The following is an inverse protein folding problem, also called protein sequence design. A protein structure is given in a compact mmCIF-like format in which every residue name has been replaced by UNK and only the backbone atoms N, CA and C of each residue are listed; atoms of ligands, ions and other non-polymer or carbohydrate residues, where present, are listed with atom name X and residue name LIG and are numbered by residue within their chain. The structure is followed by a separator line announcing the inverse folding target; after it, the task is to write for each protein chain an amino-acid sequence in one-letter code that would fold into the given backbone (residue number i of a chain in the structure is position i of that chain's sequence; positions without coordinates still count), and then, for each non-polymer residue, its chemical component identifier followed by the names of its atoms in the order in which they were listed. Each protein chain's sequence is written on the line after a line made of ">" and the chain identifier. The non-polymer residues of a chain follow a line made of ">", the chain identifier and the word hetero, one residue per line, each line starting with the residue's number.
data_IF_056929138160
#
_entry.id   IF_056929138160
#
_cell.length_a   1.000
_cell.length_b   1.000
_cell.length_c   1.000
_cell.angle_alpha   90.00
_cell.angle_beta   90.00
_cell.angle_gamma   90.00
#
_symmetry.space_group_name_H-M   'P 1'
#
loop_
_entity.id
_entity.type
_entity.pdbx_description
1 polymer ?
#
# COMPACT_ATOMS: atom_id res chain seq x y z
N UNK A 1 -12.74 -30.91 0.55
CA UNK A 1 -11.74 -30.08 0.43
C UNK A 1 -12.00 -28.83 0.88
N UNK A 2 -10.81 -27.97 1.56
CA UNK A 2 -11.16 -26.38 1.56
C UNK A 2 -10.66 -25.76 0.11
N UNK A 3 -11.79 -24.44 0.03
CA UNK A 3 -11.43 -23.93 -0.97
C UNK A 3 -10.64 -22.88 -0.53
N UNK A 4 -9.41 -22.79 -1.52
CA UNK A 4 -8.14 -22.15 -1.42
C UNK A 4 -8.64 -20.46 -1.20
N UNK A 5 -7.40 -19.56 -0.54
CA UNK A 5 -8.27 -18.67 -0.26
C UNK A 5 -8.29 -17.52 -1.97
N UNK A 6 -8.66 -16.86 -2.43
CA UNK A 6 -8.81 -16.19 -3.95
C UNK A 6 -8.06 -14.59 -3.66
N UNK A 7 -7.56 -13.99 -4.59
CA UNK A 7 -7.60 -12.74 -4.40
C UNK A 7 -8.99 -12.25 -5.45
N UNK A 8 -9.37 -12.79 -6.40
CA UNK A 8 -9.47 -12.20 -7.98
C UNK A 8 -10.33 -13.49 -8.17
N UNK A 9 -11.44 -13.48 -9.03
CA UNK A 9 -11.99 -14.03 -9.77
C UNK A 9 -12.62 -13.72 -11.04
N UNK A 10 -11.99 -14.11 -12.34
CA UNK A 10 -12.75 -13.73 -13.98
C UNK A 10 -14.23 -13.69 -13.87
N UNK A 11 -15.03 -13.09 -14.51
CA UNK A 11 -16.23 -13.10 -14.47
C UNK A 11 -17.25 -13.91 -15.04
N UNK A 12 -16.49 -14.60 -15.80
CA UNK A 12 -16.71 -16.18 -16.20
C UNK A 12 -16.38 -17.28 -15.65
N UNK A 13 -15.60 -16.56 -14.53
CA UNK A 13 -15.26 -17.72 -13.40
C UNK A 13 -14.62 -18.85 -13.52
N UNK A 14 -14.17 -18.84 -14.55
CA UNK A 14 -13.04 -19.97 -15.15
C UNK A 14 -11.44 -19.34 -14.93
N UNK A 15 -11.46 -18.55 -14.35
CA UNK A 15 -9.56 -18.37 -13.61
C UNK A 15 -9.78 -18.34 -12.20
N UNK A 16 -9.26 -18.41 -11.51
CA UNK A 16 -8.94 -17.89 -9.88
C UNK A 16 -7.72 -17.09 -9.83
N UNK A 17 -7.06 -16.07 -8.57
CA UNK A 17 -5.89 -15.70 -8.85
C UNK A 17 -5.91 -15.94 -6.82
N UNK A 18 -4.98 -16.62 -6.74
CA UNK A 18 -5.07 -17.05 -5.18
C UNK A 18 -4.41 -15.62 -4.20
N UNK A 19 -4.72 -15.87 -3.39
CA UNK A 19 -4.35 -14.45 -2.57
C UNK A 19 -3.29 -14.42 -2.72
N UNK A 20 -2.54 -15.72 -1.59
CA UNK A 20 -0.69 -15.68 -1.79
C UNK A 20 -0.52 -14.95 -2.99
N UNK A 21 -0.70 -15.77 -3.95
CA UNK A 21 0.60 -15.33 -5.05
C UNK A 21 0.27 -13.90 -5.87
N UNK A 22 -1.09 -12.82 -5.77
CA UNK A 22 -1.00 -11.60 -5.33
C UNK A 22 -0.63 -11.07 -4.57
N UNK A 23 -0.96 -11.32 -3.22
CA UNK A 23 0.09 -10.41 -1.96
C UNK A 23 1.43 -10.82 -2.17
N UNK A 24 2.18 -11.63 -3.20
CA UNK A 24 3.50 -11.94 -3.14
C UNK A 24 4.03 -10.58 -4.40
N UNK A 25 3.04 -11.00 -5.53
CA UNK A 25 3.20 -10.10 -6.96
C UNK A 25 3.49 -8.25 -6.39
N UNK A 26 2.41 -8.16 -5.54
CA UNK A 26 2.27 -6.97 -5.70
C UNK A 26 3.21 -6.46 -4.49
N UNK A 27 3.96 -7.21 -3.70
CA UNK A 27 4.93 -7.25 -2.79
C UNK A 27 6.55 -7.22 -3.08
N UNK A 28 6.44 -7.94 -4.59
CA UNK A 28 7.61 -7.82 -5.00
C UNK A 28 8.12 -6.47 -6.01
N UNK A 29 6.83 -6.19 -6.67
CA UNK A 29 6.64 -5.21 -7.19
C UNK A 29 6.59 -3.89 -6.88
N UNK A 30 6.12 -4.07 -6.15
CA UNK A 30 6.09 -2.61 -4.97
C UNK A 30 7.51 -2.18 -4.39
N UNK A 31 8.14 -3.41 -3.83
CA UNK A 31 9.62 -3.42 -3.53
C UNK A 31 10.43 -2.82 -3.98
N UNK A 32 10.49 -3.30 -5.44
CA UNK A 32 11.10 -2.91 -6.23
C UNK A 32 10.79 -1.44 -7.10
N UNK A 33 9.76 -1.09 -7.09
CA UNK A 33 9.38 0.67 -6.95
C UNK A 33 10.18 1.45 -5.60
N UNK A 34 9.77 1.19 -4.74
CA UNK A 34 10.51 1.60 -3.60
C UNK A 34 12.09 1.26 -3.45
N UNK A 35 12.61 0.52 -3.98
CA UNK A 35 13.69 0.27 -3.30
C UNK A 35 14.87 1.70 -4.69
N UNK A 36 13.98 2.38 -5.44
CA UNK A 36 14.77 2.97 -5.90
C UNK A 36 15.14 4.68 -4.90
N UNK A 37 14.55 4.62 -3.71
CA UNK A 37 14.46 5.38 -2.78
C UNK A 37 14.93 4.94 -1.34
N UNK A 38 15.65 3.84 -1.47
CA UNK A 38 15.76 3.01 -0.44
C UNK A 38 15.01 2.38 0.64
N UNK A 39 13.73 2.37 0.15
CA UNK A 39 12.85 1.51 1.08
C UNK A 39 12.03 0.24 0.14
N UNK A 40 13.00 -0.53 -0.24
CA UNK A 40 12.50 -1.69 -0.64
C UNK A 40 11.18 -2.58 0.25
N UNK A 41 12.35 -3.03 1.35
CA UNK A 41 11.40 -3.87 2.54
C UNK A 41 10.20 -2.86 2.92
N UNK A 42 10.35 -1.70 2.91
CA UNK A 42 8.78 -1.05 3.41
C UNK A 42 7.71 -1.34 2.35
N UNK A 43 8.01 -1.07 0.90
CA UNK A 43 7.56 -1.58 0.03
C UNK A 43 6.80 -2.80 0.12
N UNK A 44 7.85 -3.43 0.01
CA UNK A 44 7.42 -5.36 0.24
C UNK A 44 6.33 -5.31 1.00
N UNK A 45 6.78 -5.23 2.37
CA UNK A 45 5.99 -5.05 3.64
C UNK A 45 4.35 -4.86 3.14
N UNK A 46 4.15 -3.35 2.21
CA UNK A 46 3.01 -3.06 2.62
C UNK A 46 2.22 -3.93 1.54
N UNK A 47 2.97 -3.86 0.19
CA UNK A 47 1.96 -4.98 -0.84
C UNK A 47 2.03 -6.54 -0.23
N UNK A 48 2.64 -7.07 0.68
CA UNK A 48 2.26 -8.32 1.21
C UNK A 48 1.26 -8.02 1.73
N UNK A 49 0.78 -6.86 2.85
CA UNK A 49 -0.23 -6.82 3.33
C UNK A 49 -1.86 -6.07 3.28
N UNK A 50 -1.90 -5.78 2.26
CA UNK A 50 -2.72 -4.60 1.27
C UNK A 50 -3.59 -5.47 1.46
N UNK A 51 -3.95 -6.56 1.25
CA UNK A 51 -5.53 -7.41 0.82
C UNK A 51 -5.57 -8.39 1.80
N UNK A 52 -5.01 -8.31 2.89
CA UNK A 52 -4.93 -9.25 4.33
C UNK A 52 -6.40 -9.48 4.69
N UNK A 53 -7.23 -8.65 4.65
CA UNK A 53 -9.00 -8.33 5.28
C UNK A 53 -9.73 -9.57 3.80
N UNK A 54 -9.34 -9.79 2.56
CA UNK A 54 -9.98 -10.94 1.76
C UNK A 54 -9.59 -12.16 1.85
N UNK A 55 -9.26 -12.55 2.91
CA UNK A 55 -8.60 -13.59 4.13
C UNK A 55 -9.98 -14.15 4.91
N UNK A 56 -10.67 -13.08 4.89
CA UNK A 56 -12.25 -13.39 5.72
C UNK A 56 -13.16 -14.61 4.90
N UNK A 57 -14.11 -15.15 5.74
CA UNK A 57 -14.54 -16.47 5.11
C UNK A 57 -15.67 -15.67 4.66
N UNK A 58 -16.16 -14.45 4.45
CA UNK A 58 -17.17 -14.01 3.66
C UNK A 58 -16.95 -13.21 3.10
N UNK A 59 -15.67 -12.87 2.86
CA UNK A 59 -15.27 -11.97 1.32
C UNK A 59 -14.85 -13.22 0.48
N UNK A 60 -14.37 -14.46 1.22
CA UNK A 60 -14.18 -15.32 0.00
C UNK A 60 -15.35 -15.73 -0.59
N UNK A 61 -16.22 -15.83 0.29
CA UNK A 61 -17.92 -15.97 -0.59
C UNK A 61 -18.60 -15.28 -1.31
N UNK A 62 -17.99 -14.26 -0.97
CA UNK A 62 -18.33 -13.06 -2.21
C UNK A 62 -18.04 -13.35 -3.45
N UNK A 63 -15.96 -13.17 -3.50
CA UNK A 63 -15.35 -13.75 -4.61
C UNK A 63 -15.63 -15.43 -4.95
N UNK A 64 -15.76 -16.17 -4.60
CA UNK A 64 -16.14 -17.04 -4.98
C UNK A 64 -18.24 -17.22 -5.39
N UNK A 65 -18.50 -16.00 -5.65
CA UNK A 65 -20.33 -15.68 -5.94
C UNK A 65 -20.91 -15.65 -5.23
N UNK A 66 -21.32 -15.39 -3.79
CA UNK A 66 -21.97 -15.81 -3.15
C UNK A 66 -22.85 -14.22 -2.55
N UNK A 67 -23.89 -14.18 -2.19
CA UNK A 67 -24.43 -12.59 -2.81
C UNK A 67 -23.62 -12.07 -1.22
N UNK A 68 -23.78 -10.43 -1.76
CA UNK A 68 -22.91 -9.25 -0.89
C UNK A 68 -24.17 -9.46 0.22
N UNK A 69 -23.07 -9.44 2.02
CA UNK A 69 -24.07 -9.46 2.54
C UNK A 69 -23.32 -8.56 3.79
N UNK A 70 -23.95 -7.39 3.71
CA UNK A 70 -23.21 -5.78 4.51
C UNK A 70 -22.69 -5.54 3.75
N UNK A 71 -21.45 -4.61 3.91
CA UNK A 71 -20.03 -3.85 3.63
C UNK A 71 -18.68 -4.53 3.81
N UNK A 72 -18.40 -4.99 2.18
CA UNK A 72 -16.68 -6.29 3.14
C UNK A 72 -15.95 -4.98 2.52
N UNK A 73 -15.08 -4.13 3.73
CA UNK A 73 -14.35 -3.77 3.81
C UNK A 73 -13.01 -4.20 4.28
N UNK A 74 -12.12 -4.90 3.20
CA UNK A 74 -10.93 -5.42 3.54
C UNK A 74 -9.46 -4.86 3.72
N UNK A 75 -9.62 -3.32 3.19
CA UNK A 75 -8.49 -2.56 3.10
C UNK A 75 -8.17 -2.43 4.74
N UNK A 76 -9.12 -2.30 5.74
CA UNK A 76 -8.74 -1.77 7.23
C UNK A 76 -8.16 -3.08 7.73
N UNK A 77 -8.23 -4.57 7.46
CA UNK A 77 -7.78 -5.36 8.41
C UNK A 77 -5.83 -5.10 8.36
N UNK A 78 -5.24 -5.17 7.41
CA UNK A 78 -4.02 -5.12 6.78
C UNK A 78 -3.68 -3.42 7.56
N UNK A 79 -4.08 -2.11 7.50
CA UNK A 79 -3.75 -1.34 8.49
C UNK A 79 -3.71 -1.49 9.49
N UNK A 80 -4.82 -1.72 10.11
CA UNK A 80 -5.09 -2.53 11.62
C UNK A 80 -4.02 -3.16 12.15
N UNK A 81 -3.64 -4.75 11.68
CA UNK A 81 -2.93 -5.31 12.07
C UNK A 81 -1.17 -4.66 11.63
N UNK A 82 -0.49 -3.95 11.07
CA UNK A 82 0.90 -3.34 10.79
C UNK A 82 0.59 -2.64 12.06
N UNK A 83 -0.29 -2.17 12.47
CA UNK A 83 0.02 -0.70 13.37
C UNK A 83 -0.22 -1.24 14.61
N UNK A 84 -1.17 -2.34 14.96
CA UNK A 84 -1.47 -2.71 16.37
C UNK A 84 -0.16 -3.85 16.80
N UNK A 85 0.21 -4.28 15.72
CA UNK A 85 1.98 -4.82 15.96
C UNK A 85 2.95 -4.66 15.83
N UNK A 86 2.94 -3.91 15.52
CA UNK A 86 4.73 -2.82 15.43
C UNK A 86 5.03 -1.42 15.51
N UNK A 87 3.32 -0.71 15.85
CA UNK A 87 3.06 0.92 15.83
C UNK A 87 2.41 1.28 17.28
N UNK A 88 1.67 0.45 17.23
CA UNK A 88 0.53 1.48 18.58
C UNK A 88 1.43 1.50 19.91
N UNK A 89 2.22 1.01 20.42
CA UNK A 89 2.78 0.56 21.39
C UNK A 89 4.40 0.59 21.33
N UNK A 90 4.48 0.90 20.28
CA UNK A 90 6.24 0.98 19.88
C UNK A 90 7.18 1.91 20.16
N UNK A 91 8.51 1.50 21.17
CA UNK A 91 8.63 2.94 21.56
C UNK A 91 10.24 3.23 20.58
N UNK A 92 10.32 2.43 19.95
CA UNK A 92 11.52 2.61 18.87
C UNK A 92 11.01 3.21 17.33
N UNK A 93 11.34 4.22 17.15
CA UNK A 93 10.79 5.25 16.38
C UNK A 93 10.49 4.71 15.01
N UNK A 94 12.09 4.11 14.96
CA UNK A 94 12.09 3.69 12.84
C UNK A 94 10.93 2.59 12.84
N UNK A 95 10.40 1.30 13.89
CA UNK A 95 9.29 0.67 13.41
C UNK A 95 8.41 1.24 13.70
N UNK A 96 7.84 2.23 14.41
CA UNK A 96 6.66 2.75 14.71
C UNK A 96 6.55 4.02 13.35
N UNK A 97 7.17 4.51 12.74
CA UNK A 97 7.42 5.19 11.40
C UNK A 97 6.40 4.10 10.32
N UNK A 98 7.71 3.00 10.26
CA UNK A 98 7.49 2.38 8.90
C UNK A 98 6.23 1.23 9.32
N UNK A 99 5.70 1.37 10.75
CA UNK A 99 4.35 0.89 10.69
C UNK A 99 3.06 1.43 10.26
N UNK A 100 3.85 2.99 10.80
CA UNK A 100 2.71 4.18 10.23
C UNK A 100 1.96 4.14 8.70
N UNK A 101 3.15 4.16 8.09
CA UNK A 101 3.66 4.74 5.94
C UNK A 101 2.81 3.49 5.94
N UNK A 102 3.50 2.33 6.33
CA UNK A 102 2.71 0.98 5.56
C UNK A 102 1.17 1.04 5.95
N UNK A 103 0.89 1.34 6.94
CA UNK A 103 -1.04 1.40 7.55
C UNK A 103 -1.36 2.22 6.31
N UNK A 104 -1.09 3.65 6.50
CA UNK A 104 -1.81 4.66 6.16
C UNK A 104 -1.84 4.15 4.10
N UNK A 105 -0.98 3.61 3.65
CA UNK A 105 -1.37 3.50 2.26
C UNK A 105 -1.81 1.53 1.81
N UNK A 106 -1.83 0.95 3.17
CA UNK A 106 -2.52 0.12 2.79
C UNK A 106 -4.24 0.54 2.99
N UNK A 107 -4.41 1.04 4.27
CA UNK A 107 -5.94 1.74 4.51
C UNK A 107 -6.46 2.63 3.39
N UNK A 108 -5.47 3.61 2.81
CA UNK A 108 -6.18 3.86 1.52
C UNK A 108 -6.37 3.22 0.00
N UNK A 109 -5.62 1.71 0.12
CA UNK A 109 -5.10 2.26 -1.67
C UNK A 109 -6.59 1.83 -2.48
N UNK A 110 -7.89 1.75 -1.47
CA UNK A 110 -9.02 1.66 -2.63
C UNK A 110 -9.68 3.34 -2.54
N UNK A 111 -9.31 3.67 -1.91
CA UNK A 111 -9.50 4.94 -1.28
C UNK A 111 -8.97 6.68 -2.18
N UNK A 112 -9.60 7.68 -1.23
CA UNK A 112 -8.68 8.48 -1.38
C UNK A 112 -7.65 8.93 0.46
N UNK A 113 -6.82 9.45 0.19
CA UNK A 113 -5.98 9.35 1.18
C UNK A 113 -6.43 9.97 2.19
N UNK A 114 -5.93 9.77 3.42
CA UNK A 114 -6.21 10.49 4.70
C UNK A 114 -5.48 10.94 5.13
N UNK A 115 -5.12 12.20 5.93
CA UNK A 115 -4.52 13.18 6.63
C UNK A 115 -4.16 12.71 7.98
N UNK A 116 -2.79 12.93 8.00
CA UNK A 116 -2.17 12.36 9.32
C UNK A 116 -2.34 13.14 10.81
N UNK A 117 -2.83 14.17 10.48
CA UNK A 117 -3.06 14.67 11.52
C UNK A 117 -3.92 16.25 10.45
N UNK A 118 -5.39 16.10 11.53
CA UNK A 118 -6.25 17.82 10.96
C UNK A 118 -5.75 18.58 11.80
N UNK A 119 -4.87 19.74 11.58
CA UNK A 119 -4.66 20.98 12.43
C UNK A 119 -5.64 21.87 13.05
N UNK A 120 -6.87 22.01 12.55
CA UNK A 120 -8.10 22.49 12.83
C UNK A 120 -8.50 22.27 14.12
N UNK A 121 -8.81 20.49 14.24
CA UNK A 121 -9.54 20.12 15.25
C UNK A 121 -8.36 18.83 16.01
N UNK A 122 -7.04 18.51 16.09
CA UNK A 122 -6.19 18.02 15.97
C UNK A 122 -6.53 16.10 16.37
N UNK A 123 -7.53 15.98 15.41
CA UNK A 123 -7.97 14.49 14.87
C UNK A 123 -6.82 14.05 14.33
N UNK A 124 -6.78 12.84 14.30
CA UNK A 124 -5.95 11.97 13.59
C UNK A 124 -6.86 11.03 12.23
N UNK A 125 -7.18 11.48 11.37
CA UNK A 125 -8.35 10.80 10.84
C UNK A 125 -7.81 9.51 10.24
N UNK A 126 -6.34 8.90 9.46
CA UNK A 126 -5.73 7.83 9.59
C UNK A 126 -6.44 6.82 10.68
N UNK A 127 -6.50 7.15 11.88
CA UNK A 127 -6.47 5.93 13.25
C UNK A 127 -8.09 5.94 13.24
N UNK A 128 -9.15 6.92 13.37
CA UNK A 128 -10.21 7.10 12.98
C UNK A 128 -10.44 6.52 11.91
N UNK A 129 -10.34 6.28 10.76
CA UNK A 129 -10.75 4.97 9.86
C UNK A 129 -10.10 3.65 10.30
N UNK A 130 -9.20 3.33 11.16
CA UNK A 130 -8.97 2.64 11.16
C UNK A 130 -9.64 1.65 12.29
N UNK A 131 -10.28 2.44 13.07
CA UNK A 131 -11.02 1.70 14.09
C UNK A 131 -12.19 2.38 14.10
N UNK A 132 -13.38 2.75 12.73
CA UNK A 132 -14.49 3.46 12.70
C UNK A 132 -15.46 1.93 12.47
N UNK A 133 -16.54 2.36 12.74
CA UNK A 133 -17.33 1.39 12.41
C UNK A 133 -17.70 0.35 11.29
N UNK A 134 -17.36 1.30 10.29
CA UNK A 134 -17.00 0.48 8.91
C UNK A 134 -15.33 -0.20 8.52
N UNK A 135 -14.89 0.09 9.69
CA UNK A 135 -13.84 -0.89 9.84
C UNK A 135 -13.77 -2.33 9.19
N UNK A 136 -12.90 -3.67 8.93
CA UNK A 136 -13.57 -4.89 8.98
C UNK A 136 -13.76 -5.57 10.04
N UNK A 137 -15.17 -5.79 10.45
CA UNK A 137 -15.73 -6.48 11.09
C UNK A 137 -15.42 -7.82 11.74
N UNK A 138 -14.80 -8.36 10.56
CA UNK A 138 -13.95 -9.99 10.48
C UNK A 138 -12.48 -10.00 11.31
N UNK A 139 -11.80 -8.71 11.31
CA UNK A 139 -10.47 -8.52 11.47
C UNK A 139 -10.08 -10.11 11.99
N UNK A 140 -10.47 -10.33 13.01
CA UNK A 140 -9.43 -11.58 13.90
C UNK A 140 -9.32 -12.61 13.29
N UNK A 141 -10.34 -12.76 12.46
CA UNK A 141 -10.48 -14.00 11.57
C UNK A 141 -10.07 -13.33 10.16
N UNK A 142 -9.53 -12.55 9.72
CA UNK A 142 -9.17 -12.37 8.69
C UNK A 142 -7.25 -12.62 8.83
N UNK A 143 -7.19 -12.12 9.94
CA UNK A 143 -5.53 -12.50 10.50
C UNK A 143 -5.17 -13.61 10.55
N UNK A 144 -5.97 -14.33 11.77
CA UNK A 144 -5.86 -15.78 11.79
C UNK A 144 -6.17 -16.83 10.62
N UNK A 145 -6.78 -16.57 9.81
CA UNK A 145 -6.82 -17.28 8.54
C UNK A 145 -5.84 -16.71 7.57
N UNK A 146 -5.57 -15.28 7.32
CA UNK A 146 -4.12 -15.33 6.43
C UNK A 146 -3.11 -15.01 6.94
N UNK A 147 -2.67 -15.63 8.39
CA UNK A 147 -1.45 -15.57 8.81
C UNK A 147 -1.25 -17.45 8.51
N UNK A 148 -2.39 -18.19 8.89
CA UNK A 148 -2.03 -19.81 8.74
C UNK A 148 -1.98 -20.16 7.55
N UNK A 149 -2.55 -19.43 6.09
CA UNK A 149 -3.19 -19.68 4.77
C UNK A 149 -2.50 -18.99 3.51
N UNK A 150 -2.19 -18.12 4.08
CA UNK A 150 -1.39 -17.56 2.71
C UNK A 150 -0.29 -16.99 3.15
N UNK A 151 0.12 -16.50 4.12
CA UNK A 151 1.61 -15.88 4.51
C UNK A 151 2.04 -15.74 5.80
N UNK A 152 3.28 -16.69 6.48
CA UNK A 152 3.70 -16.98 7.87
C UNK A 152 3.84 -15.25 8.14
N UNK A 153 3.19 -15.07 9.32
CA UNK A 153 3.48 -13.90 10.51
C UNK A 153 5.00 -13.68 10.37
N UNK A 154 5.73 -14.56 10.32
CA UNK A 154 7.37 -14.46 10.29
C UNK A 154 8.09 -14.11 9.05
N UNK A 155 7.46 -14.34 8.30
CA UNK A 155 8.33 -13.47 7.38
C UNK A 155 7.93 -11.71 6.87
N UNK A 156 6.55 -11.88 7.68
CA UNK A 156 6.00 -10.05 8.27
C UNK A 156 7.15 -9.73 8.24
N UNK A 157 7.28 -10.17 10.02
CA UNK A 157 8.44 -10.04 11.09
C UNK A 157 9.38 -9.85 10.66
N UNK A 158 9.44 -10.32 9.62
CA UNK A 158 11.48 -9.99 8.92
C UNK A 158 11.72 -9.74 8.19
N UNK A 159 10.46 -8.50 7.59
CA UNK A 159 10.35 -7.98 6.31
C UNK A 159 10.10 -6.22 7.00
N UNK A 160 9.38 -6.31 8.18
CA UNK A 160 9.06 -5.12 8.75
C UNK A 160 10.66 -4.88 9.61
N UNK A 161 11.47 -5.68 10.35
CA UNK A 161 12.73 -5.33 10.85
C UNK A 161 13.21 -4.67 10.22
N UNK A 162 13.91 -5.15 8.19
CA UNK A 162 14.22 -4.74 7.53
C UNK A 162 13.95 -3.29 6.94
N UNK A 163 12.62 -3.47 6.99
CA UNK A 163 11.74 -1.85 6.77
C UNK A 163 12.10 -0.49 7.62
N UNK A 164 12.43 -0.89 8.47
CA UNK A 164 12.65 -0.33 9.77
C UNK A 164 13.94 0.75 9.81
N UNK A 165 14.85 -0.68 9.31
CA UNK A 165 16.24 -0.21 9.41
C UNK A 165 16.73 0.90 8.27
N UNK A 166 15.57 0.61 7.39
CA UNK A 166 15.49 1.32 6.05
C UNK A 166 14.52 3.01 6.62
N UNK A 167 13.53 2.99 7.28
CA UNK A 167 13.02 3.89 7.47
C UNK A 167 13.84 4.66 8.32
N UNK A 168 15.13 3.87 9.32
CA UNK A 168 16.10 4.71 10.05
C UNK A 168 17.00 5.28 9.51
N UNK A 169 17.51 4.63 8.45
CA UNK A 169 18.58 5.79 7.11
C UNK A 169 18.09 6.36 6.65
N UNK A 170 16.77 6.35 5.78
CA UNK A 170 15.59 7.84 5.49
C UNK A 170 15.64 8.67 6.44
N UNK A 171 15.42 8.43 7.63
CA UNK A 171 15.29 9.74 8.94
C UNK A 171 16.67 10.47 9.27
N UNK A 172 17.83 9.49 9.00
CA UNK A 172 19.10 10.11 9.25
C UNK A 172 19.81 11.22 7.88
N UNK A 173 18.94 10.59 6.96
CA UNK A 173 19.56 11.58 5.76
C UNK A 173 18.85 12.70 5.61
N UNK A 174 17.49 12.36 5.38
CA UNK A 174 16.59 13.75 5.36
C UNK A 174 16.92 14.49 6.86
N UNK A 175 17.46 14.63 7.95
CA UNK A 175 17.71 15.39 9.39
C UNK A 175 18.64 15.64 8.72
N UNK A 176 19.83 15.26 8.45
CA UNK A 176 21.52 16.28 7.90
C UNK A 176 21.36 16.71 6.85
N UNK A 177 19.96 16.73 5.57
CA UNK A 177 20.13 17.85 4.31
C UNK A 177 19.09 18.61 4.74
N UNK A 178 17.77 18.59 5.48
CA UNK A 178 17.31 19.86 5.94
C UNK A 178 17.62 20.03 7.12
N UNK A 179 17.44 22.01 7.39
CA UNK A 179 18.00 22.62 7.96
C UNK A 179 16.69 23.42 9.03
N UNK A 180 15.49 23.05 8.14
CA UNK A 180 13.93 23.29 8.96
C UNK A 180 12.84 21.87 8.72
N UNK A 181 12.16 22.18 9.57
CA UNK A 181 10.89 21.38 9.86
C UNK A 181 10.27 21.00 8.72
N UNK A 182 9.89 22.39 8.31
CA UNK A 182 8.91 22.20 7.01
C UNK A 182 9.18 21.07 5.97
N UNK A 183 10.72 21.65 5.17
CA UNK A 183 11.47 20.90 4.49
C UNK A 183 11.22 19.29 4.73
N UNK A 184 11.57 18.87 5.87
CA UNK A 184 11.74 17.48 6.23
C UNK A 184 10.39 16.74 6.11
N UNK A 185 9.38 17.86 6.96
CA UNK A 185 8.19 17.06 6.60
C UNK A 185 7.33 16.96 5.72
N UNK A 186 7.56 17.71 4.46
CA UNK A 186 7.18 17.95 3.26
C UNK A 186 7.88 16.70 2.74
N UNK A 187 9.41 16.32 2.64
CA UNK A 187 9.97 15.06 2.22
C UNK A 187 9.67 14.18 2.90
N UNK A 188 8.48 13.93 4.24
CA UNK A 188 8.25 12.48 4.42
C UNK A 188 6.69 12.14 3.81
N UNK A 189 5.97 13.38 3.28
CA UNK A 189 4.86 13.40 2.79
C UNK A 189 4.88 13.04 1.67
N UNK A 190 6.14 13.47 0.50
CA UNK A 190 6.66 12.78 -0.58
C UNK A 190 6.65 11.56 -0.47
N UNK A 191 7.53 10.50 0.27
CA UNK A 191 7.86 9.69 0.90
C UNK A 191 6.65 8.85 0.77
N UNK A 192 5.63 9.18 1.67
CA UNK A 192 4.39 8.66 1.60
C UNK A 192 3.79 8.50 0.79
N UNK A 193 3.31 9.62 -0.29
CA UNK A 193 3.08 8.89 -0.93
C UNK A 193 3.54 8.54 -2.57
N UNK A 194 4.78 8.75 -2.23
CA UNK A 194 5.74 7.73 -3.54
C UNK A 194 5.25 6.28 -2.77
N UNK A 195 5.33 6.01 -2.00
CA UNK A 195 4.71 4.40 -1.17
C UNK A 195 3.16 4.01 -1.54
N UNK A 196 2.61 4.91 -1.21
CA UNK A 196 1.17 5.05 -1.77
C UNK A 196 0.92 4.54 -3.20
N UNK A 197 1.40 5.39 -4.81
CA UNK A 197 1.56 5.37 -5.36
C UNK A 197 1.92 3.84 -5.89
N UNK A 198 3.36 3.63 -5.19
CA UNK A 198 3.60 2.08 -6.01
C UNK A 198 3.10 0.57 -5.43
N UNK A 199 2.20 1.06 -4.48
CA UNK A 199 1.45 0.04 -3.96
C UNK A 199 0.31 0.15 -4.80
N UNK A 200 -0.48 1.30 -5.66
CA UNK A 200 -1.80 1.08 -6.38
C UNK A 200 -1.19 0.92 -7.60
N UNK A 201 -0.48 1.07 -8.12
CA UNK A 201 0.01 0.55 -9.28
C UNK A 201 0.53 -0.76 -9.72
N UNK A 202 1.09 -1.20 -8.72
CA UNK A 202 1.54 -2.61 -8.17
C UNK A 202 0.51 -3.54 -7.86
N UNK A 203 -0.87 -3.23 -7.31
CA UNK A 203 -1.85 -4.40 -7.31
C UNK A 203 -2.69 -3.84 -8.34
N UNK A 204 -2.96 -3.02 -9.28
CA UNK A 204 -3.69 -2.49 -10.45
C UNK A 204 -2.62 -3.42 -11.61
N UNK A 205 -1.45 -2.79 -11.73
CA UNK A 205 -1.05 -4.15 -12.35
C UNK A 205 -1.15 -5.30 -12.33
N UNK A 206 -1.24 -5.86 -10.81
CA UNK A 206 -1.06 -7.46 -10.97
C UNK A 206 -2.50 -7.79 -11.49
N UNK A 207 -3.83 -7.22 -10.91
CA UNK A 207 -4.81 -7.52 -11.39
C UNK A 207 -5.44 -7.58 -12.72
N UNK A 208 -5.04 -6.40 -13.22
CA UNK A 208 -4.69 -6.13 -14.95
C UNK A 208 -4.40 -7.29 -15.68
N UNK A 209 -3.16 -7.89 -15.64
CA UNK A 209 -2.43 -8.79 -16.48
C UNK A 209 -2.83 -9.81 -15.94
N UNK A 210 -3.83 -10.28 -14.52
CA UNK A 210 -4.53 -11.65 -14.35
C UNK A 210 -5.90 -11.37 -14.98
N UNK A 211 -6.53 -10.94 -15.01
CA UNK A 211 -7.72 -9.92 -16.11
C UNK A 211 -7.44 -10.81 -17.08
N UNK A 212 -6.27 -9.59 -17.89
CA UNK A 212 -6.24 -9.88 -19.67
C UNK A 212 -5.43 -11.04 -20.13
N UNK A 213 -4.85 -12.40 -19.13
CA UNK A 213 -4.49 -13.37 -19.01
C UNK A 213 -2.65 -13.29 -19.48
N UNK A 214 -2.31 -12.37 -19.32
CA UNK A 214 -0.97 -12.04 -19.89
C UNK A 214 -0.20 -12.31 -18.66
N UNK A 215 1.39 -12.45 -19.27
CA UNK A 215 2.46 -12.93 -18.23
C UNK A 215 2.83 -11.31 -17.83
N UNK A 216 3.20 -10.96 -16.50
CA UNK A 216 3.52 -9.79 -15.80
C UNK A 216 4.63 -9.43 -15.87
N UNK A 217 4.77 -8.22 -16.50
CA UNK A 217 5.89 -7.58 -16.87
C UNK A 217 6.94 -8.00 -15.81
N UNK A 218 8.28 -7.49 -16.82
CA UNK A 218 9.47 -7.74 -15.38
C UNK A 218 9.29 -6.09 -14.82
N UNK A 219 9.81 -5.76 -13.05
CA UNK A 219 10.00 -4.37 -12.93
C UNK A 219 11.32 -4.44 -13.16
N UNK A 220 10.76 -3.12 -14.46
CA UNK A 220 12.06 -2.32 -15.09
C UNK A 220 12.17 -1.13 -14.01
N UNK A 221 13.09 -0.77 -14.02
CA UNK A 221 13.58 0.90 -13.47
C UNK A 221 13.06 1.88 -15.06
N UNK A 222 12.06 3.09 -13.81
CA UNK A 222 11.72 3.80 -14.88
C UNK A 222 12.79 4.60 -15.10
N UNK A 223 12.79 4.86 -16.60
CA UNK A 223 13.55 6.40 -16.79
C UNK A 223 13.08 7.35 -16.64
N UNK A 224 13.21 7.84 -15.22
CA UNK A 224 12.98 9.32 -14.81
C UNK A 224 13.09 10.02 -15.94
N UNK A 225 14.57 10.34 -16.18
CA UNK A 225 14.76 11.59 -17.03
C UNK A 225 14.01 11.38 -18.32
N UNK A 226 14.21 10.40 -18.57
CA UNK A 226 13.14 10.22 -20.25
C UNK A 226 11.81 10.99 -20.02
N UNK A 227 11.23 10.19 -18.80
CA UNK A 227 9.85 10.97 -18.55
C UNK A 227 9.46 12.20 -18.45
N UNK A 228 10.84 12.42 -17.25
CA UNK A 228 10.17 14.34 -16.98
C UNK A 228 10.93 15.06 -18.42
N UNK A 229 11.76 14.54 -19.20
CA UNK A 229 11.38 15.58 -20.68
C UNK A 229 10.30 15.10 -21.04
N UNK A 230 9.77 14.25 -21.47
CA UNK A 230 8.68 14.23 -22.04
C UNK A 230 7.11 14.78 -21.54
N UNK A 231 7.16 14.93 -20.20
CA UNK A 231 6.45 16.18 -19.43
C UNK A 231 6.65 17.47 -19.90
N UNK A 232 7.77 18.17 -20.00
CA UNK A 232 8.46 18.95 -20.09
C UNK A 232 8.00 19.90 -21.22
N UNK A 233 8.21 18.99 -22.20
CA UNK A 233 7.41 19.33 -24.16
C UNK A 233 6.51 19.04 -24.21
N UNK A 234 5.33 17.97 -23.50
CA UNK A 234 4.52 18.46 -23.44
C UNK A 234 3.53 19.64 -22.77
N UNK A 235 3.92 19.79 -21.92
CA UNK A 235 3.67 21.02 -21.33
C UNK A 235 4.44 22.44 -21.58
N UNK A 236 5.42 22.57 -22.18
CA UNK A 236 5.76 23.58 -23.46
C UNK A 236 5.23 23.46 -24.96
N UNK A 237 4.65 22.62 -25.12
CA UNK A 237 3.36 22.51 -26.43
C UNK A 237 1.88 23.17 -25.62
N UNK A 238 2.00 22.98 -24.79
CA UNK A 238 0.61 23.20 -24.11
C UNK A 238 0.46 24.84 -24.16
N UNK A 239 1.88 25.37 -23.38
CA UNK A 239 1.78 27.08 -23.05
C UNK A 239 1.60 27.86 -24.09
N UNK A 240 1.63 27.36 -25.59
CA UNK A 240 1.79 27.73 -26.92
C UNK A 240 0.61 27.96 -27.56
N UNK A 241 -0.21 27.89 -26.87
CA UNK A 241 -1.99 27.37 -27.13
C UNK A 241 -2.76 28.28 -26.22
N UNK A 242 -2.69 28.37 -24.83
CA UNK A 242 -3.71 29.00 -23.86
C UNK A 242 -3.19 30.15 -23.52
N UNK A 243 -3.68 31.68 -23.24
CA UNK A 243 -3.40 32.88 -22.38
C UNK A 243 -3.30 32.70 -21.10
N UNK A 244 -4.35 31.83 -20.68
CA UNK A 244 -4.52 31.02 -18.98
C UNK A 244 -2.85 30.25 -18.63
N UNK A 245 -2.34 29.37 -19.44
CA UNK A 245 -1.18 28.84 -18.95
C UNK A 245 -0.02 29.16 -18.82
N UNK A 246 -0.35 30.74 -18.61
CA UNK A 246 0.96 31.73 -18.17
C UNK A 246 0.81 32.27 -17.16
N UNK A 247 -0.35 31.73 -16.21
CA UNK A 247 -0.72 32.14 -14.91
C UNK A 247 -0.15 31.17 -14.00
N UNK A 248 0.51 29.65 -14.14
CA UNK A 248 0.64 28.25 -13.58
C UNK A 248 2.00 28.04 -13.73
#
# INVERSE_FOLDING_TARGET
>A
MKRPLIAHQTPDRTRTQLLETHSRNVGERCGAACQQIGLEHLGRLTGLLHDLGKAAHEVQDYLYGAPIVGKLNHSSAGMRWVWEAFGKNETRKSYRLAAQFAAIAIGCHHGTRCDIFDPENGSEPWLERMYSEKADPFYAQSCETFFTECIPQEEIEQEMALAAKEMASLWKQLSNNNSNSVSFRMMLGLVQRYLFGALVDADWTDTAHFEENTPLPSAEATDWPALANTVEHFLADLKQTRTIDFLR
#
